data_IF_339771698059
#
_entry.id   IF_339771698059
#
_cell.length_a   1.000
_cell.length_b   1.000
_cell.length_c   1.000
_cell.angle_alpha   90.00
_cell.angle_beta   90.00
_cell.angle_gamma   90.00
#
_symmetry.space_group_name_H-M   'P 1'
#
loop_
_entity.id
_entity.type
_entity.pdbx_description
1 polymer ?
#
# COMPACT_ATOMS: atom_id res chain seq x y z
N UNK A 1 74.12 32.58 28.65
CA UNK A 1 73.26 31.25 29.49
C UNK A 1 72.39 30.62 27.58
N UNK A 2 72.59 29.37 27.88
CA UNK A 2 71.48 28.27 27.16
C UNK A 2 70.96 28.53 26.01
N UNK A 3 71.06 27.62 25.12
CA UNK A 3 71.22 26.01 24.68
C UNK A 3 71.37 25.22 23.49
N UNK A 4 72.15 24.48 23.02
CA UNK A 4 72.16 23.14 22.04
C UNK A 4 71.15 23.63 21.44
N UNK A 5 71.23 23.39 19.86
CA UNK A 5 72.40 21.95 19.05
C UNK A 5 71.26 21.14 18.54
N UNK A 6 71.33 21.19 17.01
CA UNK A 6 71.34 20.02 16.09
C UNK A 6 70.40 18.98 16.12
N UNK A 7 69.63 19.22 15.01
CA UNK A 7 69.30 17.55 14.33
C UNK A 7 69.03 18.03 12.72
N UNK A 8 70.18 17.40 11.69
CA UNK A 8 69.90 16.64 10.81
C UNK A 8 68.55 16.43 10.14
N UNK A 9 69.18 16.51 8.69
CA UNK A 9 68.69 15.54 7.76
C UNK A 9 67.87 14.83 7.32
N UNK A 10 66.57 14.91 6.28
CA UNK A 10 67.22 14.45 4.93
C UNK A 10 65.82 14.62 4.16
N UNK A 11 66.66 14.45 2.65
CA UNK A 11 66.00 14.73 1.52
C UNK A 11 64.41 13.95 1.33
N UNK A 12 63.57 14.89 0.93
CA UNK A 12 62.26 12.90 -0.38
C UNK A 12 61.33 14.27 -1.58
N UNK A 13 62.00 14.13 -2.60
CA UNK A 13 61.06 14.92 -3.52
C UNK A 13 60.06 14.58 -3.54
N UNK A 14 58.73 15.50 -3.54
CA UNK A 14 57.34 15.12 -4.51
C UNK A 14 56.81 16.40 -5.25
N UNK A 15 57.02 16.43 -6.33
CA UNK A 15 56.34 16.72 -7.38
C UNK A 15 54.84 16.81 -7.27
N UNK A 16 53.95 17.34 -7.23
CA UNK A 16 52.38 17.29 -7.55
C UNK A 16 52.05 18.75 -7.51
N UNK A 17 51.39 19.17 -8.78
CA UNK A 17 50.89 19.97 -9.12
C UNK A 17 49.71 19.27 -9.68
N UNK A 18 47.86 19.73 -8.88
CA UNK A 18 46.66 19.77 -9.65
C UNK A 18 45.55 19.75 -8.61
N UNK A 19 44.53 21.02 -9.45
CA UNK A 19 43.78 21.58 -8.65
C UNK A 19 42.68 19.88 -8.19
N UNK A 20 42.27 19.83 -7.10
CA UNK A 20 41.26 19.28 -6.95
C UNK A 20 40.09 19.89 -6.62
N UNK A 21 39.35 19.60 -7.42
CA UNK A 21 37.70 19.46 -7.50
C UNK A 21 36.68 19.72 -6.01
N UNK A 22 36.36 20.86 -5.87
CA UNK A 22 35.39 20.31 -4.73
C UNK A 22 34.03 20.26 -5.06
N UNK A 23 34.06 19.51 -6.42
CA UNK A 23 32.86 18.62 -6.64
C UNK A 23 31.97 17.20 -6.45
N UNK A 24 32.93 16.76 -5.83
CA UNK A 24 32.31 15.00 -5.85
C UNK A 24 31.47 14.85 -4.74
N UNK A 25 30.72 15.34 -3.95
CA UNK A 25 29.95 15.41 -2.90
C UNK A 25 28.52 15.52 -2.47
N UNK A 26 27.90 16.24 -3.68
CA UNK A 26 26.53 16.66 -4.06
C UNK A 26 25.88 15.89 -4.94
N UNK A 27 26.49 14.89 -5.95
CA UNK A 27 26.09 13.70 -6.82
C UNK A 27 25.24 12.57 -6.31
N UNK A 28 26.17 11.94 -5.26
CA UNK A 28 26.11 11.07 -4.01
C UNK A 28 24.73 11.02 -3.38
N UNK A 29 24.15 12.17 -2.80
CA UNK A 29 23.05 12.17 -2.35
C UNK A 29 21.64 12.80 -3.04
N UNK A 30 21.88 12.87 -4.72
CA UNK A 30 20.85 12.62 -5.18
C UNK A 30 20.09 11.85 -5.56
N UNK A 31 21.06 10.75 -6.46
CA UNK A 31 20.77 9.28 -6.68
C UNK A 31 19.78 8.55 -5.62
N UNK A 32 20.30 8.88 -4.23
CA UNK A 32 19.31 8.28 -3.27
C UNK A 32 18.28 8.79 -3.12
N UNK A 33 18.17 9.95 -3.14
CA UNK A 33 16.81 10.91 -3.01
C UNK A 33 15.99 10.43 -4.18
N UNK A 34 16.75 10.68 -4.89
CA UNK A 34 15.64 10.27 -6.35
C UNK A 34 14.80 8.86 -6.22
N UNK A 35 15.81 8.04 -5.39
CA UNK A 35 15.39 6.40 -6.07
C UNK A 35 13.94 6.08 -4.78
N UNK A 36 14.56 6.86 -3.40
CA UNK A 36 13.36 6.87 -2.79
C UNK A 36 12.30 7.75 -3.24
N UNK A 37 11.94 8.47 -4.21
CA UNK A 37 10.51 9.13 -4.56
C UNK A 37 10.01 8.20 -5.97
N UNK A 38 10.61 7.30 -6.09
CA UNK A 38 9.96 6.88 -7.32
C UNK A 38 9.41 5.44 -6.22
N UNK A 39 10.19 4.60 -5.30
CA UNK A 39 9.54 3.72 -4.82
C UNK A 39 8.03 4.11 -3.65
N UNK A 40 8.43 5.60 -3.04
CA UNK A 40 7.14 6.32 -2.64
C UNK A 40 6.15 6.08 -3.83
N UNK A 41 6.08 6.46 -5.09
CA UNK A 41 5.25 6.40 -5.93
C UNK A 41 4.87 5.26 -6.51
N UNK A 42 5.06 4.10 -6.43
CA UNK A 42 4.47 2.66 -6.89
C UNK A 42 3.62 2.49 -5.54
N UNK A 43 4.63 2.95 -4.17
CA UNK A 43 3.81 2.31 -3.11
C UNK A 43 2.10 3.01 -2.87
N UNK A 44 2.24 4.25 -3.38
CA UNK A 44 0.98 5.19 -3.09
C UNK A 44 0.28 4.51 -4.93
N UNK A 45 0.62 3.88 -5.44
CA UNK A 45 -0.30 3.35 -6.57
C UNK A 45 -1.26 2.06 -6.60
N UNK A 46 0.09 1.02 -5.26
CA UNK A 46 -0.33 -0.21 -5.17
C UNK A 46 -1.87 0.19 -4.05
N UNK A 47 -1.54 1.01 -3.16
CA UNK A 47 -2.22 1.60 -2.54
C UNK A 47 -4.08 1.97 -3.02
N UNK A 48 -3.73 2.41 -3.95
CA UNK A 48 -5.04 3.33 -4.98
C UNK A 48 -5.55 1.94 -5.34
N UNK A 49 -4.85 1.19 -6.04
CA UNK A 49 -5.01 -0.32 -6.67
C UNK A 49 -5.96 -1.09 -5.48
N UNK A 50 -5.22 -1.30 -4.52
CA UNK A 50 -6.62 -1.70 -3.32
C UNK A 50 -7.48 -0.84 -3.45
N UNK A 51 -7.34 0.57 -3.05
CA UNK A 51 -9.04 1.04 -2.85
C UNK A 51 -9.80 1.02 -3.59
N UNK A 52 -9.41 0.78 -4.93
CA UNK A 52 -10.25 1.16 -6.28
C UNK A 52 -10.93 -0.48 -6.30
N UNK A 53 -9.84 -1.66 -6.36
CA UNK A 53 -11.12 -2.76 -5.83
C UNK A 53 -11.33 -3.30 -4.92
N UNK A 54 -11.15 -2.99 -3.37
CA UNK A 54 -12.27 -2.92 -2.46
C UNK A 54 -13.80 -2.22 -2.87
N UNK A 55 -13.64 -0.79 -3.71
CA UNK A 55 -14.90 -0.36 -3.95
C UNK A 55 -15.61 -0.84 -5.25
N UNK A 56 -14.53 -1.66 -5.89
CA UNK A 56 -15.37 -2.27 -7.06
C UNK A 56 -16.23 -3.67 -6.58
N UNK A 57 -15.34 -4.76 -5.36
CA UNK A 57 -16.44 -5.57 -4.64
C UNK A 57 -17.22 -5.20 -3.64
N UNK A 58 -17.27 -3.73 -3.40
CA UNK A 58 -18.19 -2.89 -2.42
C UNK A 58 -19.78 -2.89 -3.52
N UNK A 59 -19.53 -2.47 -4.39
CA UNK A 59 -20.57 -2.09 -5.95
C UNK A 59 -21.09 -3.48 -6.28
N UNK A 60 -20.09 -4.68 -6.18
CA UNK A 60 -20.51 -5.82 -7.22
C UNK A 60 -21.38 -6.27 -6.21
N UNK A 61 -21.25 -6.17 -4.62
CA UNK A 61 -21.82 -6.92 -2.91
C UNK A 61 -23.23 -6.73 -3.26
N UNK A 62 -23.29 -5.03 -3.66
CA UNK A 62 -24.59 -4.55 -3.64
C UNK A 62 -25.74 -4.75 -4.47
N UNK A 63 -24.82 -4.77 -6.04
CA UNK A 63 -25.58 -5.39 -7.15
C UNK A 63 -25.86 -6.65 -6.64
N UNK A 64 -25.49 -7.72 -6.20
CA UNK A 64 -25.91 -8.83 -6.23
C UNK A 64 -26.81 -9.46 -4.95
N UNK A 65 -26.50 -8.42 -3.63
CA UNK A 65 -27.83 -8.03 -2.95
C UNK A 65 -29.38 -7.40 -3.29
N UNK A 66 -29.13 -6.66 -4.24
CA UNK A 66 -30.68 -5.84 -4.88
C UNK A 66 -31.10 -7.24 -5.79
N UNK A 67 -30.24 -7.64 -6.81
CA UNK A 67 -30.39 -8.90 -7.39
C UNK A 67 -30.96 -9.83 -6.52
N UNK A 68 -30.54 -10.29 -5.73
CA UNK A 68 -31.73 -11.30 -5.01
C UNK A 68 -32.82 -10.94 -4.21
N UNK A 69 -33.02 -9.60 -3.63
CA UNK A 69 -34.09 -8.94 -3.52
C UNK A 69 -35.38 -8.70 -4.25
N UNK A 70 -34.80 -8.69 -5.55
CA UNK A 70 -35.57 -8.29 -7.12
C UNK A 70 -36.50 -9.61 -7.47
N UNK A 71 -35.77 -11.09 -7.06
CA UNK A 71 -36.15 -12.26 -7.43
C UNK A 71 -37.34 -12.37 -7.41
N UNK A 72 -38.45 -12.70 -8.32
CA UNK A 72 -39.62 -13.38 -7.51
C UNK A 72 -39.44 -14.00 -6.81
N UNK A 73 -40.66 -13.70 -5.74
CA UNK A 73 -41.49 -14.92 -4.69
C UNK A 73 -41.26 -16.00 -5.20
N UNK A 74 -41.82 -16.19 -6.27
CA UNK A 74 -42.87 -17.04 -7.07
C UNK A 74 -41.79 -18.12 -8.31
N UNK A 75 -40.69 -18.48 -7.96
CA UNK A 75 -39.85 -19.41 -8.53
C UNK A 75 -38.92 -20.53 -7.73
N UNK A 76 -39.30 -21.74 -8.07
CA UNK A 76 -38.52 -22.74 -7.14
C UNK A 76 -37.19 -22.43 -7.22
N UNK A 77 -36.74 -22.08 -6.43
CA UNK A 77 -34.80 -22.60 -5.41
C UNK A 77 -33.95 -21.78 -6.55
N UNK A 78 -34.42 -20.91 -7.65
CA UNK A 78 -33.85 -19.55 -8.22
C UNK A 78 -32.70 -19.14 -6.97
N UNK A 79 -33.03 -18.66 -5.72
CA UNK A 79 -32.39 -17.97 -5.00
C UNK A 79 -30.82 -19.00 -4.50
N UNK A 80 -31.12 -19.71 -5.19
CA UNK A 80 -29.79 -20.51 -4.08
C UNK A 80 -28.78 -20.19 -5.01
N UNK A 81 -28.33 -20.97 -6.55
CA UNK A 81 -27.53 -20.22 -6.71
C UNK A 81 -26.92 -18.39 -6.86
N UNK A 82 -27.95 -17.66 -6.72
CA UNK A 82 -27.77 -16.64 -6.50
C UNK A 82 -26.74 -16.28 -5.13
N UNK A 83 -27.34 -17.01 -4.27
CA UNK A 83 -27.31 -16.76 -2.25
C UNK A 83 -25.43 -16.87 -2.67
N UNK A 84 -25.26 -18.59 -2.96
CA UNK A 84 -24.27 -18.69 -2.98
C UNK A 84 -23.29 -17.67 -3.70
N UNK A 85 -23.20 -16.97 -4.96
CA UNK A 85 -22.65 -16.00 -5.73
C UNK A 85 -22.40 -14.63 -5.11
N UNK A 86 -23.78 -14.30 -4.17
CA UNK A 86 -23.50 -13.15 -3.27
C UNK A 86 -22.75 -13.56 -1.81
N UNK A 87 -23.04 -14.48 -1.46
CA UNK A 87 -22.31 -14.87 -0.07
C UNK A 87 -20.32 -14.73 -0.45
N UNK A 88 -20.44 -15.83 -1.58
CA UNK A 88 -18.70 -15.66 -1.61
C UNK A 88 -18.12 -14.92 -2.32
N UNK A 89 -19.25 -13.33 -2.84
CA UNK A 89 -18.50 -12.25 -3.33
C UNK A 89 -18.73 -11.45 -1.68
N UNK A 90 -18.99 -11.38 -1.14
CA UNK A 90 -19.02 -10.50 0.03
C UNK A 90 -18.09 -11.61 0.99
N UNK A 91 -17.99 -12.42 1.19
CA UNK A 91 -16.63 -13.55 2.05
C UNK A 91 -15.61 -13.05 1.59
N UNK A 92 -15.05 -13.03 -0.22
CA UNK A 92 -14.11 -12.48 -0.80
C UNK A 92 -14.29 -11.15 0.10
N UNK A 93 -14.84 -9.85 0.02
CA UNK A 93 -14.48 -8.65 0.04
C UNK A 93 -14.32 -8.68 1.32
N UNK A 94 -14.58 -9.39 2.37
CA UNK A 94 -14.37 -9.33 3.88
C UNK A 94 -12.83 -9.99 4.28
N UNK A 95 -12.48 -11.00 3.39
CA UNK A 95 -10.83 -11.51 3.90
C UNK A 95 -10.16 -10.23 2.83
N UNK A 96 -10.60 -10.19 2.11
CA UNK A 96 -9.80 -8.61 1.36
C UNK A 96 -9.77 -7.50 1.82
N UNK A 97 -10.47 -6.99 3.16
CA UNK A 97 -10.75 -5.93 3.62
C UNK A 97 -9.46 -6.47 4.90
N UNK A 98 -9.69 -7.78 5.50
CA UNK A 98 -8.75 -8.33 6.23
C UNK A 98 -7.20 -8.04 6.40
N UNK A 99 -6.95 -8.47 4.93
CA UNK A 99 -5.34 -8.44 4.21
C UNK A 99 -5.03 -7.00 4.21
N UNK A 100 -6.04 -6.06 3.59
CA UNK A 100 -5.19 -4.93 3.79
C UNK A 100 -5.72 -3.49 4.46
N UNK A 101 -6.23 -3.81 5.76
CA UNK A 101 -7.03 -3.27 6.63
C UNK A 101 -6.24 -1.76 7.09
N UNK A 102 -4.78 -1.83 6.86
CA UNK A 102 -4.07 -0.62 7.22
C UNK A 102 -4.11 0.56 5.95
N UNK A 103 -4.10 -0.25 4.85
CA UNK A 103 -3.88 0.69 3.57
C UNK A 103 -5.55 0.78 3.95
N UNK A 104 -6.76 0.31 3.79
CA UNK A 104 -8.00 0.71 3.48
C UNK A 104 -8.26 1.88 5.21
N UNK A 105 -7.65 1.86 6.21
CA UNK A 105 -8.01 2.85 7.27
C UNK A 105 -7.04 4.29 6.64
N UNK A 106 -6.04 4.12 6.44
CA UNK A 106 -4.96 4.97 6.06
C UNK A 106 -5.15 5.90 4.52
N UNK A 107 -6.04 5.15 4.07
CA UNK A 107 -5.96 5.81 2.49
C UNK A 107 -7.04 5.98 1.77
N UNK A 108 -8.21 5.16 2.22
CA UNK A 108 -10.11 4.79 2.14
C UNK A 108 -10.46 5.82 3.51
N UNK A 109 -10.32 5.51 4.83
CA UNK A 109 -10.99 6.40 5.47
C UNK A 109 -11.74 5.04 6.49
N UNK A 110 -11.47 4.01 5.44
CA UNK A 110 -12.37 2.85 5.98
C UNK A 110 -13.34 3.03 7.32
N UNK A 111 -14.24 3.40 7.90
CA UNK A 111 -14.40 3.56 9.16
C UNK A 111 -14.90 2.11 9.82
N UNK A 112 -14.53 1.55 10.94
CA UNK A 112 -14.93 0.36 11.70
C UNK A 112 -16.79 0.54 11.68
N UNK A 113 -17.62 1.46 11.36
CA UNK A 113 -19.23 1.25 11.71
C UNK A 113 -19.10 0.88 9.47
N UNK A 114 -18.62 0.94 8.90
CA UNK A 114 -19.39 0.69 7.61
C UNK A 114 -18.44 -1.10 7.45
N UNK A 115 -17.35 -1.66 8.15
CA UNK A 115 -16.92 -3.01 7.98
C UNK A 115 -18.18 -3.31 8.54
N UNK A 116 -18.76 -3.19 10.08
CA UNK A 116 -20.23 -3.64 11.03
C UNK A 116 -20.94 -3.72 9.89
N UNK A 117 -21.72 -2.69 8.74
CA UNK A 117 -22.66 -2.86 7.91
C UNK A 117 -22.40 -3.75 6.51
N UNK A 118 -20.98 -3.97 6.54
CA UNK A 118 -20.49 -4.86 5.09
C UNK A 118 -20.95 -6.66 6.23
N UNK A 119 -20.80 -6.81 7.49
CA UNK A 119 -20.88 -7.88 8.58
C UNK A 119 -22.26 -7.98 8.73
N UNK A 120 -23.43 -7.32 9.12
CA UNK A 120 -24.26 -6.92 9.10
C UNK A 120 -25.14 -7.81 7.44
N UNK A 121 -24.84 -7.29 7.24
CA UNK A 121 -25.53 -7.61 5.40
C UNK A 121 -25.34 -9.45 5.39
N UNK A 122 -24.09 -9.54 5.21
CA UNK A 122 -23.65 -10.84 5.66
C UNK A 122 -24.21 -11.88 6.16
N UNK A 123 -24.79 -11.65 7.62
CA UNK A 123 -25.23 -12.19 8.47
C UNK A 123 -26.93 -12.16 8.19
N UNK A 124 -27.76 -11.05 7.62
CA UNK A 124 -28.62 -10.84 6.78
C UNK A 124 -29.12 -11.95 5.68
N UNK A 125 -28.26 -12.36 4.85
CA UNK A 125 -27.69 -13.14 3.55
C UNK A 125 -28.17 -14.87 4.67
N UNK A 126 -27.47 -14.95 5.81
CA UNK A 126 -27.74 -16.05 6.39
C UNK A 126 -28.52 -16.74 6.97
N UNK A 127 -29.43 -15.63 7.65
CA UNK A 127 -30.52 -15.62 8.14
C UNK A 127 -31.71 -15.15 7.32
N UNK A 128 -31.36 -15.09 6.15
CA UNK A 128 -33.14 -14.95 5.77
C UNK A 128 -32.89 -15.91 4.57
N UNK A 129 -32.13 -16.89 4.07
CA UNK A 129 -32.19 -17.90 2.96
C UNK A 129 -31.77 -19.03 3.04
#
# INVERSE_FOLDING_TARGET
MQKSRISAVNRLDNCYDSRGSLTDDITSQCHHQQRRMAVMSEIEEQERKIVNEFCHFLEKSKQLFNGLRDLPQYGHKQWQPYFGRTFDVYTKLWKFQQQHRQVLDAKYGLKRWQIGEIASKIGQLYYHY
#
